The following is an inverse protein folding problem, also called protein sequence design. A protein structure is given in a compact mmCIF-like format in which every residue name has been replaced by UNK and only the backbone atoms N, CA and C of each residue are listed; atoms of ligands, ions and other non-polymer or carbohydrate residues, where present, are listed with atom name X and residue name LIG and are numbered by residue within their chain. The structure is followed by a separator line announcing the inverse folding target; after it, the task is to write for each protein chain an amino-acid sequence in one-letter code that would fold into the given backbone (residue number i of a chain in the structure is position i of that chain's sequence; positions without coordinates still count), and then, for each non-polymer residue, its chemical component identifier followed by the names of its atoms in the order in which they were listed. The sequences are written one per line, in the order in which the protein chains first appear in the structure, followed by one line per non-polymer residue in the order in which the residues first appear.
data_IF_924860912456
#
_entry.id   IF_924860912456
#
_cell.length_a   1.000
_cell.length_b   1.000
_cell.length_c   1.000
_cell.angle_alpha   90.00
_cell.angle_beta   90.00
_cell.angle_gamma   90.00
#
_symmetry.space_group_name_H-M   'P 1'
#
loop_
_entity.id
_entity.type
_entity.pdbx_description
1 polymer ?
#
# COMPACT_ATOMS: atom_id res chain seq x y z
N UNK A 1 -12.54 10.71 -1.61
CA UNK A 1 -11.80 9.61 -0.49
C UNK A 1 -11.94 8.65 -1.45
N UNK A 2 -10.33 8.23 -1.56
CA UNK A 2 -10.01 7.17 -2.42
C UNK A 2 -9.56 5.87 -1.61
N UNK A 3 -10.02 4.97 -2.19
CA UNK A 3 -9.56 3.07 -1.43
C UNK A 3 -8.68 2.67 -2.53
N UNK A 4 -7.40 1.97 -1.84
CA UNK A 4 -6.42 1.56 -2.41
C UNK A 4 -6.53 -0.07 -2.09
N UNK A 5 -7.25 -1.29 -2.87
CA UNK A 5 -7.25 -2.34 -2.44
C UNK A 5 -6.26 -3.54 -3.04
N UNK A 6 -6.44 -4.61 -2.05
CA UNK A 6 -5.42 -5.73 -3.23
C UNK A 6 -6.11 -6.35 -3.94
N UNK A 7 -6.04 -7.54 -4.61
CA UNK A 7 -6.95 -8.50 -5.32
C UNK A 7 -7.96 -8.96 -5.44
N UNK A 8 -7.91 -9.36 -3.72
CA UNK A 8 -8.91 -9.86 -3.17
C UNK A 8 -10.25 -9.06 -2.78
N UNK A 9 -10.08 -7.21 -3.15
CA UNK A 9 -11.50 -6.20 -3.09
C UNK A 9 -11.29 -5.71 -4.23
N UNK A 10 -10.30 -6.29 -5.76
CA UNK A 10 -10.91 -5.62 -6.95
C UNK A 10 -11.91 -6.65 -7.73
N UNK A 11 -13.49 -5.83 -7.73
CA UNK A 11 -14.41 -6.62 -8.32
C UNK A 11 -14.56 -5.07 -9.07
N UNK A 12 -15.38 -5.26 -10.87
CA UNK A 12 -15.73 -4.03 -11.29
C UNK A 12 -17.10 -3.95 -10.98
N UNK A 13 -18.06 -4.67 -10.50
CA UNK A 13 -19.60 -4.07 -9.68
C UNK A 13 -19.01 -3.10 -8.11
N UNK A 14 -18.03 -4.00 -7.27
CA UNK A 14 -17.88 -2.67 -6.49
C UNK A 14 -17.65 -1.16 -6.45
N UNK A 15 -16.26 -1.08 -7.47
CA UNK A 15 -15.73 -0.55 -8.27
C UNK A 15 -17.02 1.06 -8.63
N UNK A 16 -17.93 0.04 -9.60
CA UNK A 16 -18.77 0.80 -9.96
C UNK A 16 -19.72 1.60 -8.88
N UNK A 17 -20.16 0.85 -7.90
CA UNK A 17 -20.79 1.53 -6.74
C UNK A 17 -19.67 2.35 -5.34
N UNK A 18 -18.56 2.22 -5.63
CA UNK A 18 -17.87 3.09 -4.93
C UNK A 18 -17.73 4.49 -5.41
N UNK A 19 -17.68 3.67 -6.99
CA UNK A 19 -17.88 5.59 -7.67
C UNK A 19 -19.10 6.27 -8.13
N UNK A 20 -20.34 5.44 -7.77
CA UNK A 20 -21.70 6.54 -7.93
C UNK A 20 -21.93 6.56 -6.45
N UNK A 21 -20.88 6.52 -5.54
CA UNK A 21 -20.91 6.93 -4.13
C UNK A 21 -20.04 8.37 -3.32
N UNK A 22 -19.10 9.13 -5.21
CA UNK A 22 -17.88 9.79 -5.03
C UNK A 22 -16.58 9.10 -4.15
N UNK A 23 -16.71 7.59 -4.23
CA UNK A 23 -15.64 7.35 -3.48
C UNK A 23 -14.77 6.53 -4.88
N UNK A 24 -13.55 6.97 -4.77
CA UNK A 24 -12.31 6.51 -5.80
C UNK A 24 -11.34 5.52 -5.61
N UNK A 25 -11.61 4.40 -6.32
CA UNK A 25 -10.75 3.21 -5.87
C UNK A 25 -10.40 2.66 -7.22
N UNK A 26 -8.92 2.36 -6.50
CA UNK A 26 -7.72 1.54 -7.32
C UNK A 26 -6.90 -0.09 -6.58
N UNK A 27 -7.10 -0.98 -7.61
CA UNK A 27 -6.62 -2.18 -7.29
C UNK A 27 -5.77 -3.05 -8.63
N UNK A 28 -5.18 -4.09 -8.15
CA UNK A 28 -4.53 -4.90 -8.52
C UNK A 28 -5.16 -6.00 -9.10
N UNK A 29 -5.08 -6.96 -10.20
CA UNK A 29 -6.11 -8.00 -10.45
C UNK A 29 -4.95 -9.22 -10.96
N UNK A 30 -4.92 -10.00 -10.16
CA UNK A 30 -3.30 -11.01 -10.45
C UNK A 30 -4.15 -12.52 -11.56
N UNK A 31 -4.00 -12.60 -12.10
CA UNK A 31 -4.77 -13.80 -13.06
C UNK A 31 -3.54 -14.46 -14.35
N UNK A 32 -2.13 -14.64 -13.56
CA UNK A 32 -1.13 -15.06 -14.06
C UNK A 32 -0.48 -13.48 -14.53
N UNK A 33 -0.84 -12.19 -15.06
CA UNK A 33 -0.45 -11.35 -15.18
C UNK A 33 -1.09 -10.46 -13.93
N UNK A 34 -0.45 -9.58 -13.50
CA UNK A 34 -0.90 -7.88 -13.36
C UNK A 34 -1.80 -7.16 -13.95
N UNK A 35 -3.05 -7.19 -13.95
CA UNK A 35 -3.50 -6.14 -14.08
C UNK A 35 -3.96 -4.64 -13.43
N UNK A 36 -4.38 -3.66 -13.59
CA UNK A 36 -4.58 -2.68 -12.43
C UNK A 36 -6.12 -2.41 -13.12
N UNK A 37 -6.87 -2.23 -11.88
CA UNK A 37 -8.08 -1.38 -11.91
C UNK A 37 -8.47 -0.14 -11.24
N UNK A 38 -8.68 0.76 -11.55
CA UNK A 38 -8.77 2.36 -11.55
C UNK A 38 -10.09 3.06 -11.68
N UNK A 39 -10.56 3.75 -11.08
CA UNK A 39 -11.48 5.18 -11.05
C UNK A 39 -11.13 6.47 -11.13
N UNK A 40 -9.76 6.08 -11.04
CA UNK A 40 -9.46 7.65 -10.24
C UNK A 40 -8.23 8.26 -11.48
N UNK A 41 -7.88 7.51 -11.91
CA UNK A 41 -6.39 7.87 -12.91
C UNK A 41 -6.38 7.80 -14.78
N UNK A 42 -6.40 8.39 -15.52
CA UNK A 42 -6.71 8.09 -16.65
C UNK A 42 -5.06 7.26 -16.93
N UNK A 43 -5.24 6.45 -18.06
CA UNK A 43 -3.58 5.93 -18.75
C UNK A 43 -3.04 6.77 -19.16
N UNK A 44 -3.55 7.74 -19.63
CA UNK A 44 -2.11 8.95 -20.25
C UNK A 44 -1.25 9.50 -19.04
N UNK A 45 -1.68 9.63 -17.74
CA UNK A 45 -0.73 10.01 -16.99
C UNK A 45 0.34 9.38 -16.41
N UNK A 46 1.59 10.14 -16.70
CA UNK A 46 3.00 9.46 -16.26
C UNK A 46 3.49 10.23 -15.58
N UNK A 47 4.43 9.33 -13.97
CA UNK A 47 4.72 10.40 -13.39
C UNK A 47 6.66 9.79 -13.21
N UNK A 48 7.27 10.48 -13.53
CA UNK A 48 8.43 10.10 -13.52
C UNK A 48 9.37 9.76 -11.90
N UNK A 49 9.75 8.58 -11.84
CA UNK A 49 10.05 8.41 -10.86
C UNK A 49 11.78 7.56 -10.58
N UNK A 50 12.75 7.89 -9.75
CA UNK A 50 13.42 7.46 -9.72
C UNK A 50 13.43 6.10 -9.20
N UNK A 51 14.36 4.75 -9.50
CA UNK A 51 14.12 3.14 -9.20
C UNK A 51 15.25 2.57 -8.77
N UNK A 52 15.59 2.18 -7.67
CA UNK A 52 16.76 1.56 -7.78
C UNK A 52 16.70 0.08 -8.65
N UNK A 53 17.97 -0.09 -9.39
CA UNK A 53 18.22 -1.44 -9.91
C UNK A 53 18.09 -2.15 -9.11
N UNK A 54 17.63 -3.45 -9.26
CA UNK A 54 17.49 -4.65 -8.24
C UNK A 54 18.46 -5.86 -8.44
N UNK A 55 18.52 -5.90 -7.35
CA UNK A 55 19.54 -7.11 -7.09
C UNK A 55 19.56 -8.19 -7.96
N UNK A 56 20.66 -8.71 -8.25
CA UNK A 56 21.25 -9.58 -9.64
C UNK A 56 20.65 -11.11 -8.98
N UNK A 57 20.11 -11.35 -7.76
CA UNK A 57 19.52 -12.35 -7.16
C UNK A 57 17.81 -12.62 -7.11
N UNK A 58 17.57 -11.57 -7.76
CA UNK A 58 15.64 -11.18 -7.66
C UNK A 58 15.26 -12.12 -8.92
N UNK A 59 14.14 -12.05 -8.55
CA UNK A 59 13.41 -13.02 -9.25
C UNK A 59 13.52 -12.54 -10.90
N UNK A 60 13.08 -11.32 -10.82
CA UNK A 60 12.79 -10.60 -12.35
C UNK A 60 14.21 -9.74 -12.91
N UNK A 61 15.54 -10.20 -12.32
CA UNK A 61 16.45 -9.55 -11.95
C UNK A 61 16.96 -8.91 -13.22
N UNK A 62 16.79 -10.39 -14.26
CA UNK A 62 17.45 -10.70 -15.93
C UNK A 62 16.76 -9.77 -16.65
N UNK A 63 15.65 -9.58 -16.67
CA UNK A 63 14.52 -8.80 -17.64
C UNK A 63 14.55 -6.93 -16.96
N UNK A 64 14.59 -7.57 -15.82
CA UNK A 64 14.09 -5.72 -15.08
C UNK A 64 15.87 -4.75 -15.48
N UNK A 65 16.83 -5.69 -15.18
CA UNK A 65 18.19 -5.24 -14.76
C UNK A 65 18.85 -4.62 -16.35
N UNK A 66 17.99 -5.18 -17.27
CA UNK A 66 18.04 -4.56 -18.67
C UNK A 66 17.65 -3.43 -19.21
N UNK A 67 16.71 -2.58 -18.28
CA UNK A 67 16.22 -1.50 -18.63
C UNK A 67 17.21 -0.45 -17.75
N UNK A 68 18.19 -0.72 -16.83
CA UNK A 68 18.77 -0.14 -16.33
C UNK A 68 20.33 0.57 -17.44
N UNK A 69 20.74 1.37 -17.38
CA UNK A 69 22.22 1.93 -17.84
C UNK A 69 23.19 0.54 -17.17
N UNK A 70 24.71 0.03 -17.90
CA UNK A 70 25.46 -0.38 -17.55
C UNK A 70 25.86 0.26 -15.86
N UNK A 71 26.51 1.35 -16.03
CA UNK A 71 26.78 1.40 -14.62
C UNK A 71 25.55 2.49 -13.67
N UNK A 72 24.25 2.25 -14.00
CA UNK A 72 23.50 3.29 -13.08
C UNK A 72 22.51 2.13 -11.67
N UNK A 73 23.04 2.31 -10.87
CA UNK A 73 22.61 1.84 -9.73
C UNK A 73 21.22 2.21 -9.38
N UNK A 74 20.69 3.78 -10.00
CA UNK A 74 19.81 4.31 -10.42
C UNK A 74 19.38 4.98 -11.24
N UNK A 75 18.11 4.77 -11.99
CA UNK A 75 17.71 5.47 -13.14
C UNK A 75 15.86 5.85 -12.86
N UNK A 76 15.73 7.16 -13.60
CA UNK A 76 14.16 7.78 -13.75
C UNK A 76 13.93 6.99 -14.56
N UNK A 77 12.22 6.46 -14.37
CA UNK A 77 11.89 5.76 -15.44
C UNK A 77 10.06 7.03 -15.39
N UNK A 78 9.77 7.32 -16.56
CA UNK A 78 8.02 7.57 -16.78
C UNK A 78 7.05 6.17 -16.79
N UNK A 79 6.47 6.08 -15.14
CA UNK A 79 5.53 4.95 -14.92
C UNK A 79 4.08 5.61 -15.08
N UNK A 80 3.36 4.64 -15.51
CA UNK A 80 2.01 5.14 -14.87
C UNK A 80 1.60 5.87 -13.94
N UNK A 81 1.23 6.62 -13.56
CA UNK A 81 0.84 7.36 -12.57
C UNK A 81 -0.07 6.46 -11.18
N UNK A 82 -0.98 5.72 -11.65
CA UNK A 82 -1.88 4.70 -11.37
C UNK A 82 -0.63 4.06 -10.32
N UNK A 83 0.08 2.88 -10.86
CA UNK A 83 1.24 2.12 -10.51
C UNK A 83 2.06 2.88 -9.14
N UNK A 84 1.68 4.21 -9.73
CA UNK A 84 3.00 4.77 -8.38
C UNK A 84 1.92 5.43 -7.19
N UNK A 85 0.89 5.65 -7.64
CA UNK A 85 -0.21 5.99 -6.39
C UNK A 85 -0.36 4.57 -5.61
N UNK A 86 -0.67 3.58 -6.44
CA UNK A 86 -1.09 2.52 -5.69
C UNK A 86 -0.08 2.07 -4.89
N UNK A 87 1.51 1.99 -5.33
CA UNK A 87 2.82 1.56 -4.26
C UNK A 87 2.73 2.41 -3.26
N UNK A 88 2.36 3.83 -3.14
CA UNK A 88 2.51 4.23 -2.31
C UNK A 88 1.61 4.22 -1.15
N UNK A 89 0.13 4.43 -1.67
CA UNK A 89 -1.18 4.20 -0.48
C UNK A 89 -1.21 2.68 -0.49
N UNK A 90 -0.98 1.28 -1.09
CA UNK A 90 -1.76 0.22 -0.57
C UNK A 90 -0.93 -0.10 0.94
N UNK A 91 -0.20 0.12 1.19
CA UNK A 91 0.48 -0.67 2.57
C UNK A 91 -0.02 0.08 3.93
N UNK A 92 -0.96 0.60 3.87
CA UNK A 92 -1.51 1.20 4.60
C UNK A 92 -1.96 0.04 6.12
N UNK A 93 -2.23 -0.76 5.58
CA UNK A 93 -2.78 -2.01 6.45
C UNK A 93 -1.92 -2.44 7.54
N UNK A 94 -0.77 -2.80 6.22
CA UNK A 94 0.33 -3.86 7.08
C UNK A 94 1.44 -2.59 7.93
N UNK A 95 1.38 -1.11 7.36
CA UNK A 95 2.58 -0.65 8.19
C UNK A 95 1.24 -0.32 9.76
N UNK A 96 0.14 -0.82 9.97
CA UNK A 96 -0.52 -0.62 11.47
C UNK A 96 -0.36 -2.09 11.63
N UNK A 97 -0.22 -3.10 10.92
CA UNK A 97 -0.01 -4.35 12.12
C UNK A 97 1.17 -4.47 11.60
N UNK A 98 2.64 -3.59 11.55
CA UNK A 98 4.20 -3.50 11.42
C UNK A 98 4.02 -3.12 13.31
N UNK A 99 3.25 -2.19 13.25
CA UNK A 99 3.54 -1.40 14.46
C UNK A 99 2.71 -2.25 15.40
N UNK A 100 1.58 -2.64 15.47
CA UNK A 100 0.95 -3.62 16.29
C UNK A 100 2.00 -5.08 16.95
N UNK A 101 2.97 -5.64 15.75
CA UNK A 101 3.64 -6.24 15.82
C UNK A 101 5.10 -6.20 16.67
N UNK A 102 5.41 -5.29 16.39
CA UNK A 102 6.51 -4.32 17.30
C UNK A 102 6.22 -3.94 18.85
N UNK A 103 4.88 -3.85 19.09
CA UNK A 103 4.45 -3.99 20.59
C UNK A 103 3.97 -4.34 20.84
N UNK A 104 3.74 -5.89 21.21
CA UNK A 104 2.34 -7.05 21.65
C UNK A 104 2.39 -6.48 22.81
N UNK A 105 0.97 -6.42 23.54
CA UNK A 105 0.53 -6.06 24.99
C UNK A 105 0.10 -7.67 25.34
N UNK A 106 -0.67 -8.52 24.39
CA UNK A 106 -1.27 -9.55 24.71
C UNK A 106 -0.30 -10.70 25.14
N UNK A 107 -0.76 -10.77 26.47
CA UNK A 107 -0.18 -12.65 27.19
C UNK A 107 -0.51 -13.44 26.60
N UNK A 108 0.18 -14.56 26.75
CA UNK A 108 -0.16 -15.90 26.54
C UNK A 108 -1.36 -16.43 27.05
N UNK A 109 -2.55 -16.76 26.48
CA UNK A 109 -3.75 -17.17 27.18
C UNK A 109 -4.56 -18.38 26.42
N UNK A 110 -5.36 -18.87 26.71
CA UNK A 110 -5.94 -19.70 26.21
C UNK A 110 -7.29 -19.30 25.71
N UNK A 111 -7.84 -18.37 25.19
CA UNK A 111 -8.93 -17.56 25.28
C UNK A 111 -9.16 -16.86 23.99
N UNK A 112 -10.00 -17.13 22.96
CA UNK A 112 -10.25 -16.89 22.20
C UNK A 112 -10.67 -15.77 21.89
N UNK A 113 -11.39 -14.98 22.30
CA UNK A 113 -11.83 -13.65 22.66
C UNK A 113 -10.67 -12.84 22.88
N UNK A 114 -9.61 -12.91 23.71
CA UNK A 114 -8.77 -12.17 24.65
C UNK A 114 -7.55 -11.73 23.61
N UNK A 115 -7.57 -12.08 22.58
CA UNK A 115 -6.86 -11.42 21.46
C UNK A 115 -7.51 -10.48 20.41
N UNK A 116 -8.64 -10.54 20.68
CA UNK A 116 -9.64 -9.43 19.88
C UNK A 116 -9.57 -7.93 21.01
N UNK A 117 -9.88 -8.52 22.49
CA UNK A 117 -9.74 -7.41 23.02
C UNK A 117 -8.01 -6.79 23.19
N UNK A 118 -6.80 -7.45 22.97
CA UNK A 118 -5.71 -6.49 23.35
C UNK A 118 -5.73 -5.96 21.77
N UNK A 119 -6.39 -6.73 20.40
CA UNK A 119 -5.84 -5.78 19.30
C UNK A 119 -6.67 -4.44 19.16
N UNK A 120 -7.70 -4.44 20.48
CA UNK A 120 -8.34 -3.35 20.35
C UNK A 120 -7.46 -2.14 20.80
N UNK A 121 -6.63 -2.76 22.33
CA UNK A 121 -6.40 -2.06 23.23
C UNK A 121 -5.01 -1.26 22.30
N UNK A 122 -4.36 -1.73 21.33
CA UNK A 122 -3.08 -1.57 20.90
C UNK A 122 -3.29 -1.13 20.03
N UNK A 123 -4.92 -1.04 19.07
CA UNK A 123 -4.91 -0.28 18.26
C UNK A 123 -4.99 0.97 19.08
N UNK A 124 -6.08 1.23 19.90
CA UNK A 124 -6.59 2.64 20.60
C UNK A 124 -5.15 3.16 20.97
N UNK A 125 -3.98 2.45 21.45
CA UNK A 125 -2.61 3.34 22.17
C UNK A 125 -2.13 4.25 20.54
N UNK A 126 -1.88 2.90 19.48
CA UNK A 126 -1.23 3.32 18.41
C UNK A 126 -2.32 4.88 17.97
N UNK A 127 -3.71 4.67 17.58
CA UNK A 127 -3.80 5.81 17.29
C UNK A 127 -3.71 6.83 18.18
N UNK A 128 -3.84 7.22 19.22
CA UNK A 128 -3.58 7.89 20.15
C UNK A 128 -2.57 8.60 20.07
N UNK A 129 -1.35 7.79 20.15
CA UNK A 129 0.16 8.87 19.38
C UNK A 129 0.38 9.06 17.82
N UNK A 130 -0.56 8.55 17.40
CA UNK A 130 -0.72 9.26 15.81
C UNK A 130 -1.48 10.86 15.88
N UNK A 131 -2.79 10.55 17.04
CA UNK A 131 -3.44 11.86 17.40
C UNK A 131 -2.57 12.88 17.94
N UNK A 132 -1.76 12.38 19.17
CA UNK A 132 -0.76 13.19 19.33
C UNK A 132 0.28 13.84 18.55
N UNK A 133 1.08 13.44 17.94
CA UNK A 133 1.87 13.98 16.95
C UNK A 133 1.25 14.69 15.88
N UNK A 134 0.28 14.59 15.01
CA UNK A 134 -0.11 15.43 14.46
C UNK A 134 -0.78 16.78 15.10
N UNK A 135 -1.47 16.82 16.12
CA UNK A 135 -2.14 17.76 16.96
C UNK A 135 -0.63 18.56 17.67
N UNK A 136 0.60 17.70 17.48
CA UNK A 136 1.91 18.74 18.36
C UNK A 136 2.71 19.22 16.72
N UNK A 137 2.64 18.99 15.65
CA UNK A 137 2.92 19.16 14.36
C UNK A 137 1.79 20.38 14.09
N UNK A 138 0.29 20.96 14.41
CA UNK A 138 -0.11 21.83 14.09
C UNK A 138 0.16 23.05 15.17
N UNK A 139 0.75 22.86 16.14
CA UNK A 139 1.31 23.78 17.26
C UNK A 139 2.55 24.78 16.55
N UNK A 140 3.07 24.06 16.45
CA UNK A 140 4.38 24.97 15.18
C UNK A 140 3.83 25.57 14.24
#
# INVERSE_FOLDING_TARGET
FNIYGDNYFTKIPLFQVCYSHGIGACGTEDSGSVYMLTTIHQITDYVNCERKKPRSTSANAATTRGAFGPDRGCQVFAILQVINDYTHYMNGVDRADQLHAFYPTQPKAQRNWLPLFYWLVDTSIVNSFVLFWLLYLQAQ
#
